data_IF_686925885897
#
_entry.id   IF_686925885897
#
_cell.length_a   1.000
_cell.length_b   1.000
_cell.length_c   1.000
_cell.angle_alpha   90.00
_cell.angle_beta   90.00
_cell.angle_gamma   90.00
#
_symmetry.space_group_name_H-M   'P 1'
#
loop_
_entity.id
_entity.type
_entity.pdbx_description
1 polymer ?
#
# COMPACT_ATOMS: atom_id res chain seq x y z
N UNK A 1 -6.32 -7.62 -5.20
CA UNK A 1 -5.58 -7.34 -5.84
C UNK A 1 -3.98 -7.81 -5.33
N UNK A 2 -4.24 -8.28 -3.41
CA UNK A 2 -3.00 -8.38 -2.32
C UNK A 2 -3.77 -9.82 -2.63
N UNK A 3 -4.83 -11.05 -2.52
CA UNK A 3 -4.64 -12.19 -2.33
C UNK A 3 -4.14 -13.54 -3.12
N UNK A 4 -4.29 -12.65 -4.70
CA UNK A 4 -3.52 -13.05 -5.45
C UNK A 4 -2.02 -13.23 -5.39
N UNK A 5 -1.67 -12.14 -5.66
CA UNK A 5 -0.17 -12.25 -5.03
C UNK A 5 0.41 -12.74 -3.95
N UNK A 6 -0.44 -12.70 -2.77
CA UNK A 6 -0.03 -13.76 -1.74
C UNK A 6 -0.11 -15.14 -1.76
N UNK A 7 -0.99 -15.45 -2.70
CA UNK A 7 -1.56 -16.79 -3.19
C UNK A 7 -0.07 -17.56 -3.58
N UNK A 8 0.15 -16.19 -4.80
CA UNK A 8 1.86 -16.77 -5.90
C UNK A 8 2.86 -16.97 -5.13
N UNK A 9 2.98 -15.95 -4.12
CA UNK A 9 4.41 -15.86 -2.83
C UNK A 9 4.59 -16.90 -2.28
N UNK A 10 3.16 -17.91 -1.92
CA UNK A 10 3.73 -19.40 -1.03
C UNK A 10 4.26 -20.29 -2.08
N UNK A 11 4.35 -19.81 -3.38
CA UNK A 11 4.97 -20.71 -4.49
C UNK A 11 6.26 -20.34 -4.73
N UNK A 12 6.40 -18.73 -4.54
CA UNK A 12 7.98 -18.13 -5.11
C UNK A 12 8.68 -19.05 -4.47
N UNK A 13 9.84 -19.25 -4.70
CA UNK A 13 11.55 -19.21 -3.87
C UNK A 13 11.99 -17.88 -4.02
N UNK A 14 12.48 -17.29 -2.60
CA UNK A 14 13.52 -15.60 -2.44
C UNK A 14 14.87 -16.10 -4.01
N UNK A 15 14.76 -15.20 -4.22
CA UNK A 15 15.95 -15.05 -4.92
C UNK A 15 16.56 -13.96 -4.22
N UNK A 16 17.89 -13.90 -4.10
CA UNK A 16 19.22 -12.97 -3.88
C UNK A 16 18.78 -11.82 -4.53
N UNK A 17 18.13 -10.81 -4.60
CA UNK A 17 17.87 -9.56 -4.72
C UNK A 17 18.54 -8.43 -3.69
N UNK A 18 19.73 -7.68 -4.28
CA UNK A 18 20.06 -6.32 -3.17
C UNK A 18 18.99 -5.92 -2.55
N UNK A 19 19.08 -5.24 -1.36
CA UNK A 19 17.96 -4.84 -0.76
C UNK A 19 17.98 -3.67 -1.46
N UNK A 20 18.84 -2.52 -1.69
CA UNK A 20 18.99 -1.20 -1.98
C UNK A 20 17.79 -1.37 -3.65
N UNK A 21 18.09 -2.29 -4.56
CA UNK A 21 17.11 -2.51 -5.82
C UNK A 21 15.53 -2.67 -5.13
N UNK A 22 15.47 -3.63 -4.31
CA UNK A 22 14.24 -4.00 -3.29
C UNK A 22 13.50 -2.34 -3.16
N UNK A 23 14.53 -1.83 -1.87
CA UNK A 23 13.90 -0.45 -1.84
C UNK A 23 13.83 0.53 -2.87
N UNK A 24 14.16 0.62 -3.45
CA UNK A 24 14.01 1.55 -4.68
C UNK A 24 12.63 1.20 -5.60
N UNK A 25 12.59 -0.35 -5.62
CA UNK A 25 11.21 -0.86 -6.20
C UNK A 25 10.27 -0.52 -5.01
N UNK A 26 10.46 -0.48 -3.93
CA UNK A 26 9.33 -0.60 -3.07
C UNK A 26 8.93 1.72 -3.11
N UNK A 27 9.78 1.93 -2.95
CA UNK A 27 9.94 3.47 -3.30
C UNK A 27 8.69 3.92 -4.81
N UNK A 28 8.72 3.24 -5.49
CA UNK A 28 8.13 3.54 -7.26
C UNK A 28 7.17 2.71 -6.77
N UNK A 29 6.77 1.79 -6.63
CA UNK A 29 5.55 1.21 -6.43
C UNK A 29 4.58 1.59 -5.34
N UNK A 30 4.99 2.08 -4.36
CA UNK A 30 4.19 2.94 -3.46
C UNK A 30 3.83 4.72 -4.37
N UNK A 31 4.75 5.18 -4.93
CA UNK A 31 4.39 6.03 -5.73
C UNK A 31 3.21 5.78 -6.75
N UNK A 32 3.52 4.53 -7.82
CA UNK A 32 2.46 3.70 -8.63
C UNK A 32 0.86 3.68 -7.69
N UNK A 33 1.33 2.59 -6.34
CA UNK A 33 -0.07 2.57 -5.66
C UNK A 33 -0.94 3.56 -5.41
N UNK A 34 -0.31 4.88 -5.03
CA UNK A 34 -0.63 6.02 -4.51
C UNK A 34 -1.69 6.58 -5.96
N UNK A 35 -0.81 6.80 -7.06
CA UNK A 35 -1.67 7.00 -8.73
C UNK A 35 -3.27 6.16 -8.80
N UNK A 36 -2.30 5.06 -8.63
CA UNK A 36 -3.86 4.14 -8.70
C UNK A 36 -5.32 4.28 -7.36
N UNK A 37 -5.15 5.14 -6.51
CA UNK A 37 -6.09 5.58 -5.75
C UNK A 37 -6.66 6.85 -6.07
N UNK A 38 -6.29 7.41 -7.44
CA UNK A 38 -6.88 8.90 -8.38
C UNK A 38 -8.40 8.56 -8.66
N UNK A 39 -8.71 7.65 -9.11
CA UNK A 39 -9.63 7.29 -9.65
C UNK A 39 -11.03 7.36 -8.32
N UNK A 40 -10.98 6.98 -7.87
CA UNK A 40 -11.32 6.57 -6.53
C UNK A 40 -11.95 7.78 -5.15
N UNK A 41 -10.53 8.93 -5.45
CA UNK A 41 -10.45 9.79 -4.81
C UNK A 41 -11.26 10.79 -5.85
N UNK A 42 -11.06 10.93 -7.10
CA UNK A 42 -12.26 11.95 -8.15
C UNK A 42 -13.55 11.45 -7.57
N UNK A 43 -13.94 10.08 -7.41
CA UNK A 43 -15.42 9.60 -7.23
C UNK A 43 -15.62 10.09 -5.73
N UNK A 44 -14.81 10.03 -5.09
CA UNK A 44 -15.48 10.27 -3.32
C UNK A 44 -15.50 11.67 -2.70
N UNK A 45 -14.47 12.31 -3.68
CA UNK A 45 -14.34 14.48 -3.39
C UNK A 45 -14.96 15.15 -5.05
N UNK A 46 -15.45 14.28 -5.94
CA UNK A 46 -15.84 14.93 -7.28
C UNK A 46 -15.03 16.04 -8.20
N UNK A 47 -14.04 16.17 -7.62
CA UNK A 47 -12.42 17.12 -8.02
C UNK A 47 -11.65 16.69 -7.39
N UNK A 48 -10.26 17.14 -8.24
CA UNK A 48 -8.74 16.76 -8.36
C UNK A 48 -8.67 18.52 -7.69
N UNK A 49 -8.24 18.79 -6.56
CA UNK A 49 -6.83 20.15 -6.12
C UNK A 49 -5.56 19.81 -5.72
N UNK A 50 -4.62 20.31 -5.61
CA UNK A 50 -3.09 20.38 -5.39
C UNK A 50 -3.61 19.47 -3.69
N UNK A 51 -4.35 19.79 -2.80
CA UNK A 51 -4.57 19.14 -1.65
C UNK A 51 -4.99 17.96 -1.47
N UNK A 52 -6.10 18.27 -2.65
CA UNK A 52 -6.55 16.58 -2.29
C UNK A 52 -5.67 15.21 -2.89
N UNK A 53 -5.20 15.87 -4.17
CA UNK A 53 -3.46 14.74 -4.49
C UNK A 53 -2.63 14.97 -3.74
N UNK A 54 -2.57 15.56 -2.79
CA UNK A 54 -0.85 15.86 -1.93
C UNK A 54 -1.99 14.50 -1.18
N UNK A 55 -3.04 14.35 -0.74
CA UNK A 55 -3.76 13.45 0.39
C UNK A 55 -3.15 12.55 0.19
N UNK A 56 -3.86 12.19 -0.98
CA UNK A 56 -4.01 11.04 -1.90
C UNK A 56 -2.43 10.55 -1.77
N UNK A 57 -1.61 10.90 -2.38
CA UNK A 57 -0.20 10.64 -2.20
C UNK A 57 0.73 10.66 -1.00
N UNK A 58 0.11 11.08 0.19
CA UNK A 58 0.81 11.18 1.51
C UNK A 58 0.22 10.15 1.94
N UNK A 59 -0.93 9.64 2.15
CA UNK A 59 -1.43 9.05 2.87
C UNK A 59 -1.44 7.30 2.42
N UNK A 60 -1.74 7.25 0.88
CA UNK A 60 -1.94 6.01 0.28
C UNK A 60 -0.18 5.66 -0.16
N UNK A 61 0.46 6.42 -0.17
CA UNK A 61 2.32 5.82 -0.79
C UNK A 61 2.46 6.23 0.76
N UNK A 62 2.70 6.51 1.80
CA UNK A 62 3.45 6.02 3.02
C UNK A 62 2.60 4.91 3.45
N UNK A 63 1.61 4.24 3.38
CA UNK A 63 1.05 3.13 3.77
C UNK A 63 1.49 2.10 2.88
N UNK A 64 1.45 2.46 1.92
CA UNK A 64 2.12 1.76 0.41
C UNK A 64 3.42 1.48 0.83
N UNK A 65 4.34 2.27 0.98
CA UNK A 65 5.83 2.21 1.49
C UNK A 65 6.32 1.54 2.51
N UNK A 66 5.38 1.49 3.98
CA UNK A 66 5.37 0.53 4.69
C UNK A 66 5.46 -0.85 4.80
N UNK A 67 4.11 -0.86 3.73
CA UNK A 67 4.04 -2.53 3.68
C UNK A 67 4.88 -3.02 2.97
N UNK A 68 5.04 -2.29 1.94
CA UNK A 68 6.90 -2.97 0.85
C UNK A 68 7.74 -2.92 1.67
N UNK A 69 8.28 -2.36 3.02
CA UNK A 69 9.18 -2.27 3.88
C UNK A 69 8.92 -3.76 4.74
N UNK A 70 7.79 -3.60 5.21
CA UNK A 70 7.36 -4.97 6.04
C UNK A 70 7.89 -6.41 4.94
N UNK A 71 7.38 -6.16 3.55
CA UNK A 71 8.38 -6.98 2.75
C UNK A 71 9.37 -7.48 2.64
N UNK A 72 10.28 -6.27 2.59
CA UNK A 72 11.37 -6.49 2.37
C UNK A 72 12.17 -6.89 3.59
N UNK A 73 11.63 -6.82 4.63
CA UNK A 73 12.39 -7.13 5.74
C UNK A 73 11.76 -8.34 6.50
N UNK A 74 10.31 -8.27 6.16
CA UNK A 74 10.15 -10.24 6.92
C UNK A 74 9.09 -10.62 6.57
N UNK A 75 9.08 -10.67 5.13
CA UNK A 75 8.08 -11.11 3.90
C UNK A 75 6.65 -10.55 3.81
N UNK A 76 6.53 -11.26 2.49
CA UNK A 76 4.75 -11.28 2.33
C UNK A 76 4.03 -11.03 3.51
N UNK A 77 3.72 -12.01 4.20
CA UNK A 77 2.72 -12.01 5.17
C UNK A 77 2.74 -10.99 6.20
N UNK A 78 3.67 -10.43 6.34
CA UNK A 78 3.77 -9.28 7.64
C UNK A 78 3.20 -8.07 6.89
N UNK A 79 3.27 -7.54 5.29
CA UNK A 79 2.96 -7.09 4.50
C UNK A 79 1.55 -6.93 4.44
N UNK A 80 1.06 -8.07 4.09
CA UNK A 80 -0.49 -8.50 4.27
C UNK A 80 -1.12 -7.87 5.38
N UNK A 81 -0.73 -8.80 6.59
CA UNK A 81 -1.08 -8.18 7.75
C UNK A 81 -0.72 -7.25 8.36
N UNK A 82 -0.04 -6.33 8.13
CA UNK A 82 0.02 -4.68 8.17
C UNK A 82 -1.10 -4.15 7.27
N UNK A 83 -1.10 -4.35 5.97
CA UNK A 83 -2.39 -3.49 4.86
C UNK A 83 -3.81 -4.11 5.80
N UNK A 84 -4.20 -5.53 5.65
CA UNK A 84 -5.31 -5.64 6.40
C UNK A 84 -5.84 -5.18 7.84
N UNK A 85 -4.79 -5.37 8.32
CA UNK A 85 -4.95 -3.94 10.26
C UNK A 85 -4.84 -2.81 9.92
N UNK A 86 -4.19 -2.41 8.62
CA UNK A 86 -4.73 -0.81 8.54
C UNK A 86 -6.30 -0.90 8.52
N UNK A 87 -6.73 -1.60 6.86
CA UNK A 87 -7.90 -1.45 6.88
C UNK A 87 -9.30 -1.70 7.85
N UNK A 88 -8.59 -2.62 9.02
CA UNK A 88 -9.56 -3.04 10.00
C UNK A 88 -9.62 -1.86 10.57
N UNK A 89 -8.41 -1.35 10.91
CA UNK A 89 -8.95 0.12 12.54
C UNK A 89 -9.31 1.39 11.40
N UNK A 90 -8.92 1.45 10.34
CA UNK A 90 -9.41 2.55 9.71
C UNK A 90 -10.94 2.37 9.09
N UNK A 91 -11.38 0.61 9.37
CA UNK A 91 -13.43 1.09 9.08
C UNK A 91 -13.49 1.21 10.95
N UNK A 92 -12.77 0.61 11.84
CA UNK A 92 -13.17 0.82 13.21
C UNK A 92 -13.24 1.67 13.35
N UNK A 93 -12.74 2.91 13.29
CA UNK A 93 -12.52 4.29 13.19
C UNK A 93 -13.74 4.75 12.50
N UNK A 94 -14.08 4.95 11.56
CA UNK A 94 -15.40 5.39 10.42
C UNK A 94 -16.59 5.32 11.16
N UNK A 95 -16.28 3.94 11.80
CA UNK A 95 -17.76 3.62 12.72
C UNK A 95 -17.97 3.97 13.97
N UNK A 96 -16.74 4.46 14.59
CA UNK A 96 -17.07 5.37 15.92
C UNK A 96 -17.22 6.77 15.50
N UNK A 97 -17.01 7.50 14.25
CA UNK A 97 -16.82 8.99 14.33
C UNK A 97 -17.87 8.84 13.51
N UNK A 98 -18.87 8.28 13.19
CA UNK A 98 -19.83 8.30 12.26
C UNK A 98 -21.36 7.90 13.12
#
# INVERSE_FOLDING_TARGET
>A
MTLIAFIVSLIQRKKNVSNRVLMTANIIAAIVFSAGHLPTTISLFGHLNFLIVFRCFFLNGLFGFVFGYYYIKYGIQYSMLAHAGLHFVSKILLMLFY
#
